data_IF_893347671046
#
_entry.id   IF_893347671046
#
_cell.length_a   1.000
_cell.length_b   1.000
_cell.length_c   1.000
_cell.angle_alpha   90.00
_cell.angle_beta   90.00
_cell.angle_gamma   90.00
#
_symmetry.space_group_name_H-M   'P 1'
#
loop_
_entity.id
_entity.type
_entity.pdbx_description
1 polymer ?
#
# COMPACT_ATOMS: atom_id res chain seq x y z
N UNK A 1 3.14 -9.78 -9.26
CA UNK A 1 3.00 -8.45 -8.95
C UNK A 1 4.55 -7.76 -7.96
N UNK A 2 4.58 -6.19 -8.17
CA UNK A 2 5.90 -5.23 -7.07
C UNK A 2 5.01 -4.76 -6.09
N UNK A 3 5.55 -4.71 -5.14
CA UNK A 3 5.19 -4.10 -3.99
C UNK A 3 6.59 -3.28 -4.32
N UNK A 4 6.31 -1.89 -3.72
CA UNK A 4 7.36 -1.13 -2.97
C UNK A 4 7.47 -0.74 -2.06
N UNK A 5 8.98 -0.97 -0.93
CA UNK A 5 8.42 -0.62 0.26
C UNK A 5 9.77 0.25 0.96
N UNK A 6 9.09 1.51 1.95
CA UNK A 6 10.25 2.12 2.23
C UNK A 6 10.86 1.76 3.46
N UNK A 7 12.45 1.41 3.47
CA UNK A 7 13.01 1.02 5.14
C UNK A 7 13.81 2.25 5.32
N UNK A 8 14.59 1.63 6.32
CA UNK A 8 15.63 2.71 6.93
C UNK A 8 17.04 2.84 5.48
N UNK A 9 16.94 2.11 4.87
CA UNK A 9 17.91 1.86 3.96
C UNK A 9 17.46 2.36 2.88
N UNK A 10 16.18 3.13 2.30
CA UNK A 10 15.28 3.53 0.97
C UNK A 10 13.95 3.11 0.71
N UNK A 11 14.33 3.00 -0.45
CA UNK A 11 13.05 1.76 -0.71
C UNK A 11 13.68 0.80 -1.76
N UNK A 12 12.60 -0.23 -1.67
CA UNK A 12 13.17 -1.46 -1.84
C UNK A 12 11.97 -2.08 -2.56
N UNK A 13 12.10 -2.90 -3.88
CA UNK A 13 11.42 -3.44 -4.59
C UNK A 13 11.00 -4.91 -4.19
N UNK A 14 9.94 -5.71 -3.95
CA UNK A 14 9.26 -6.87 -3.62
C UNK A 14 8.38 -7.44 -4.48
N UNK A 15 8.60 -8.69 -5.02
CA UNK A 15 7.96 -9.56 -5.90
C UNK A 15 7.30 -10.85 -5.30
N UNK A 16 5.80 -10.67 -5.97
CA UNK A 16 5.35 -12.16 -5.92
C UNK A 16 6.08 -13.07 -6.10
N UNK A 17 5.99 -14.37 -5.52
CA UNK A 17 6.92 -15.67 -5.52
C UNK A 17 6.09 -16.40 -7.51
N UNK A 18 6.98 -17.01 -7.97
CA UNK A 18 6.64 -18.18 -8.79
C UNK A 18 5.29 -18.66 -8.86
N UNK A 19 4.88 -19.41 -8.03
CA UNK A 19 3.85 -20.44 -7.76
C UNK A 19 3.19 -19.34 -6.30
N UNK A 20 1.98 -19.43 -6.23
CA UNK A 20 1.26 -19.28 -5.27
C UNK A 20 -0.17 -20.26 -5.33
N UNK A 21 -0.14 -20.62 -4.01
CA UNK A 21 -1.22 -21.94 -4.03
C UNK A 21 -2.81 -21.23 -4.38
N UNK A 22 -3.23 -22.48 -4.64
CA UNK A 22 -4.87 -21.57 -5.19
C UNK A 22 -5.71 -21.74 -3.72
N UNK A 23 -5.38 -22.00 -2.87
CA UNK A 23 -5.81 -21.84 -1.66
C UNK A 23 -6.10 -20.21 -0.94
N UNK A 24 -4.72 -19.91 -1.56
CA UNK A 24 -4.47 -18.12 -1.12
C UNK A 24 -5.40 -17.28 -1.70
N UNK A 25 -5.98 -17.73 -2.92
CA UNK A 25 -7.65 -17.20 -3.05
C UNK A 25 -8.77 -17.20 -1.94
N UNK A 26 -8.97 -17.99 -1.34
CA UNK A 26 -10.15 -18.15 -0.51
C UNK A 26 -9.79 -16.71 0.60
N UNK A 27 -8.54 -16.71 0.96
CA UNK A 27 -7.98 -16.04 2.05
C UNK A 27 -7.99 -13.79 1.23
N UNK A 28 -7.43 -14.29 0.15
CA UNK A 28 -7.77 -12.77 -0.90
C UNK A 28 -9.46 -12.75 -1.03
N UNK A 29 -10.13 -13.03 -1.20
CA UNK A 29 -11.54 -13.10 -2.00
C UNK A 29 -12.11 -11.93 -0.69
N UNK A 30 -11.93 -12.92 1.08
CA UNK A 30 -12.21 -12.69 2.06
C UNK A 30 -12.13 -10.97 2.71
N UNK A 31 -10.31 -10.73 2.22
CA UNK A 31 -9.59 -9.72 2.55
C UNK A 31 -10.09 -8.74 1.48
N UNK A 32 -10.07 -9.07 0.11
CA UNK A 32 -10.71 -8.06 -0.89
C UNK A 32 -12.33 -7.88 -0.45
N UNK A 33 -13.34 -8.08 0.19
CA UNK A 33 -14.54 -7.62 0.67
C UNK A 33 -14.26 -7.21 1.66
N UNK A 34 -13.19 -7.54 2.72
CA UNK A 34 -13.27 -6.75 4.10
C UNK A 34 -13.03 -5.14 3.94
N UNK A 35 -12.11 -4.98 2.89
CA UNK A 35 -11.02 -3.58 2.43
C UNK A 35 -12.23 -2.66 1.93
N UNK A 36 -13.31 -3.15 1.54
CA UNK A 36 -13.95 -1.97 0.18
C UNK A 36 -15.00 -1.24 1.28
N UNK A 37 -14.76 -1.74 2.81
CA UNK A 37 -15.53 -0.30 4.11
C UNK A 37 -15.03 0.34 4.11
N UNK A 38 -15.79 1.91 4.02
CA UNK A 38 -16.15 3.02 4.30
C UNK A 38 -14.40 3.22 5.20
N UNK A 39 -14.47 2.88 6.60
CA UNK A 39 -13.57 2.46 7.27
C UNK A 39 -12.81 1.01 7.55
N UNK A 40 -11.93 0.48 7.50
CA UNK A 40 -11.23 -0.89 7.20
C UNK A 40 -10.87 -0.96 9.04
N UNK A 41 -11.27 -1.66 9.48
CA UNK A 41 -11.13 -2.35 10.93
C UNK A 41 -9.13 -2.83 11.49
N UNK A 42 -8.74 -1.68 12.19
CA UNK A 42 -7.20 -2.54 12.69
C UNK A 42 -7.31 -3.64 12.19
N UNK A 43 -8.16 -4.72 12.99
CA UNK A 43 -7.73 -6.10 12.96
C UNK A 43 -7.56 -6.59 11.13
N UNK A 44 -8.24 -6.08 10.68
CA UNK A 44 -8.25 -6.44 9.20
C UNK A 44 -7.01 -6.13 8.54
N UNK A 45 -6.54 -4.68 8.46
CA UNK A 45 -5.27 -4.63 8.02
C UNK A 45 -4.17 -5.07 8.89
N UNK A 46 -4.42 -5.46 10.35
CA UNK A 46 -3.45 -6.38 10.58
C UNK A 46 -3.41 -7.84 9.83
N UNK A 47 -4.53 -8.33 9.84
CA UNK A 47 -4.79 -9.57 9.02
C UNK A 47 -4.47 -9.59 7.66
N UNK A 48 -4.50 -8.61 6.99
CA UNK A 48 -4.14 -8.43 5.69
C UNK A 48 -2.92 -8.32 5.68
N UNK A 49 -1.85 -7.32 6.21
CA UNK A 49 -0.61 -7.26 6.76
C UNK A 49 0.38 -8.61 6.86
N UNK A 50 -0.55 -9.83 7.61
CA UNK A 50 0.10 -10.74 7.47
C UNK A 50 0.26 -11.90 6.36
N UNK A 51 -0.84 -11.77 5.42
CA UNK A 51 -1.65 -12.47 4.32
C UNK A 51 -0.54 -12.00 3.73
N UNK A 52 -0.33 -10.67 3.47
CA UNK A 52 0.38 -10.55 2.46
C UNK A 52 2.32 -10.85 2.80
N UNK A 53 2.90 -10.70 3.78
CA UNK A 53 3.91 -10.91 4.20
C UNK A 53 4.51 -12.54 3.88
N UNK A 54 3.51 -13.23 4.34
CA UNK A 54 3.24 -14.52 4.06
C UNK A 54 2.80 -14.75 2.21
N UNK A 55 2.63 -14.09 1.64
CA UNK A 55 2.65 -14.46 -0.42
C UNK A 55 3.51 -14.23 -0.37
N UNK A 56 4.15 -12.95 -0.02
CA UNK A 56 5.56 -12.40 -0.77
C UNK A 56 6.60 -13.69 -0.39
N UNK A 57 6.04 -14.62 0.73
CA UNK A 57 6.92 -15.57 1.09
C UNK A 57 7.88 -15.11 1.97
N UNK A 58 7.50 -13.99 3.26
CA UNK A 58 7.97 -13.73 4.29
C UNK A 58 9.84 -12.72 4.13
N UNK A 59 9.43 -12.57 2.75
CA UNK A 59 10.53 -11.29 2.58
C UNK A 59 11.18 -10.19 3.36
N UNK A 60 9.59 -9.59 3.89
CA UNK A 60 9.59 -8.79 5.13
C UNK A 60 8.35 -9.34 5.90
N UNK A 61 8.29 -8.62 7.26
CA UNK A 61 7.49 -8.90 8.07
C UNK A 61 6.36 -8.11 7.66
N UNK A 62 5.14 -8.15 8.57
CA UNK A 62 3.76 -7.50 8.78
C UNK A 62 3.44 -6.38 8.86
N UNK A 63 5.24 -6.03 10.33
CA UNK A 63 5.04 -4.81 10.56
C UNK A 63 5.73 -3.49 9.38
N UNK A 64 7.07 -4.16 8.94
CA UNK A 64 7.72 -3.78 7.77
C UNK A 64 6.87 -3.36 6.69
N UNK A 65 5.89 -4.04 6.36
CA UNK A 65 4.95 -3.94 5.32
C UNK A 65 3.68 -2.50 5.33
N UNK A 66 3.56 -2.45 6.56
CA UNK A 66 3.10 -1.33 7.22
C UNK A 66 3.87 -0.38 7.43
N UNK A 67 4.36 0.04 8.04
CA UNK A 67 5.04 0.93 8.15
C UNK A 67 6.13 1.25 6.67
N UNK A 68 6.63 0.58 6.22
CA UNK A 68 7.12 0.72 4.46
C UNK A 68 6.51 1.33 3.84
N UNK A 69 5.00 1.04 3.46
CA UNK A 69 3.39 1.34 3.29
C UNK A 69 3.06 2.94 3.39
N UNK A 70 3.08 3.98 2.46
CA UNK A 70 2.80 5.29 2.70
C UNK A 70 1.05 5.20 3.10
N UNK A 71 0.36 5.62 4.32
CA UNK A 71 -1.00 5.40 4.92
C UNK A 71 -1.97 5.41 3.98
N UNK A 72 -1.86 7.01 3.23
CA UNK A 72 -3.02 6.63 1.87
C UNK A 72 -3.14 5.63 0.99
N UNK A 73 -2.21 4.90 1.07
CA UNK A 73 -2.11 3.91 0.02
C UNK A 73 -2.26 2.38 0.56
N UNK A 74 -2.55 2.16 1.74
CA UNK A 74 -2.17 0.59 2.35
C UNK A 74 -3.45 0.18 2.25
N UNK A 75 -4.35 0.45 2.32
CA UNK A 75 -5.47 -0.19 2.03
C UNK A 75 -5.86 -0.85 0.59
N UNK A 76 -5.32 0.19 -0.19
CA UNK A 76 -5.69 0.62 -1.96
C UNK A 76 -4.13 -0.79 -2.87
N UNK A 77 -3.35 -0.62 -1.74
CA UNK A 77 -1.76 -1.59 -2.24
C UNK A 77 -2.12 -2.88 -1.40
N UNK A 78 -2.99 -3.29 -0.35
CA UNK A 78 -3.66 -4.72 -0.43
C UNK A 78 -4.65 -5.20 -0.88
N UNK A 79 -5.40 -4.45 -1.29
CA UNK A 79 -6.73 -4.61 -2.31
C UNK A 79 -5.92 -5.29 -3.57
N UNK A 80 -4.85 -4.27 -4.07
CA UNK A 80 -4.30 -4.35 -5.20
C UNK A 80 -3.78 -5.68 -5.51
N UNK A 81 -2.93 -6.55 -4.21
CA UNK A 81 -2.48 -7.81 -4.44
C UNK A 81 -3.50 -8.32 -4.60
N UNK A 82 -4.71 -8.80 -3.63
CA UNK A 82 -5.59 -9.61 -3.43
C UNK A 82 -6.02 -9.91 -4.50
N UNK A 83 -6.16 -8.74 -5.09
CA UNK A 83 -6.86 -8.64 -6.76
C UNK A 83 -6.13 -9.65 -7.58
N UNK A 84 -4.88 -9.32 -7.18
CA UNK A 84 -3.59 -10.13 -8.22
C UNK A 84 -3.96 -11.34 -7.74
N UNK A 85 -3.91 -11.94 -7.10
CA UNK A 85 -4.01 -13.26 -6.22
C UNK A 85 -4.86 -14.09 -6.78
N UNK A 86 -6.20 -13.61 -6.98
CA UNK A 86 -8.01 -13.69 -7.09
C UNK A 86 -7.12 -13.22 -8.80
N UNK A 87 -6.75 -13.73 -9.70
CA UNK A 87 -6.35 -13.80 -11.20
C UNK A 87 -7.00 -12.29 -11.56
N UNK A 88 -7.72 -11.39 -11.23
CA UNK A 88 -8.38 -10.22 -11.36
C UNK A 88 -7.36 -9.10 -12.04
N UNK A 89 -6.33 -9.55 -12.69
CA UNK A 89 -5.16 -8.34 -12.87
C UNK A 89 -5.47 -7.18 -13.63
N UNK A 90 -6.51 -6.75 -14.34
CA UNK A 90 -6.85 -5.86 -14.99
C UNK A 90 -7.30 -5.04 -14.03
N UNK A 91 -8.02 -5.19 -12.60
CA UNK A 91 -8.76 -4.88 -11.77
C UNK A 91 -7.49 -4.10 -10.97
N UNK A 92 -6.17 -5.15 -10.51
CA UNK A 92 -5.22 -5.00 -9.65
C UNK A 92 -4.42 -3.53 -10.49
N UNK A 93 -4.49 -3.52 -11.51
CA UNK A 93 -3.38 -2.45 -12.52
C UNK A 93 -3.90 -1.42 -12.26
N UNK A 94 -5.32 -1.43 -12.74
CA UNK A 94 -6.33 -0.31 -12.62
C UNK A 94 -6.08 0.71 -11.21
N UNK A 95 -6.26 0.08 -10.17
CA UNK A 95 -5.67 0.10 -8.95
C UNK A 95 -4.70 1.12 -8.53
N UNK A 96 -3.77 0.22 -8.81
CA UNK A 96 -2.41 0.61 -8.75
C UNK A 96 -1.93 2.00 -9.53
N UNK A 97 -2.51 2.16 -10.85
CA UNK A 97 -1.93 3.22 -12.04
C UNK A 97 -2.75 4.46 -10.74
N UNK A 98 -4.10 4.26 -10.31
CA UNK A 98 -4.60 5.28 -9.58
C UNK A 98 -3.57 5.79 -8.68
N UNK A 99 -2.95 4.81 -7.24
CA UNK A 99 -2.64 4.44 -6.79
C UNK A 99 -1.52 5.99 -6.68
N UNK A 100 -1.00 5.57 -8.01
CA UNK A 100 0.71 6.19 -8.58
C UNK A 100 0.15 7.65 -8.86
N UNK A 101 -0.75 7.50 -9.83
CA UNK A 101 -1.17 8.71 -10.56
C UNK A 101 -1.58 9.91 -9.17
N UNK A 102 -2.52 9.19 -8.15
CA UNK A 102 -2.92 9.97 -6.91
C UNK A 102 -1.66 10.48 -5.79
N UNK A 103 -0.36 9.37 -6.27
CA UNK A 103 0.58 10.14 -5.26
C UNK A 103 1.24 11.08 -6.16
N UNK A 104 1.43 10.97 -7.31
CA UNK A 104 2.12 11.74 -8.16
C UNK A 104 1.09 13.90 -7.99
N UNK A 105 0.14 13.69 -8.33
CA UNK A 105 -1.20 14.44 -8.02
C UNK A 105 -1.08 15.36 -6.27
N UNK A 106 -0.88 14.53 -5.45
CA UNK A 106 -0.70 15.28 -3.84
C UNK A 106 0.39 15.57 -4.05
N UNK A 107 1.93 14.93 -4.40
CA UNK A 107 2.91 15.65 -3.79
C UNK A 107 3.22 16.59 -4.75
N UNK A 108 2.97 16.80 -5.97
CA UNK A 108 2.74 18.30 -6.34
C UNK A 108 2.00 19.31 -5.67
N UNK A 109 0.87 18.79 -5.36
CA UNK A 109 0.24 19.77 -4.51
C UNK A 109 0.88 20.47 -3.17
N UNK A 110 1.57 19.41 -2.89
CA UNK A 110 2.84 19.68 -1.32
C UNK A 110 3.74 20.17 -1.71
N UNK A 111 4.27 20.34 -2.69
CA UNK A 111 5.60 21.06 -3.28
C UNK A 111 5.08 22.38 -3.66
N UNK A 112 3.78 22.26 -4.02
CA UNK A 112 3.01 23.82 -4.13
C UNK A 112 2.95 24.47 -3.09
N UNK A 113 2.67 24.20 -1.88
CA UNK A 113 2.50 25.03 -0.61
C UNK A 113 3.63 25.69 -0.54
N UNK A 114 3.66 27.40 -0.53
CA UNK A 114 4.88 28.13 -0.42
C UNK A 114 4.86 28.28 0.86
N UNK A 115 6.81 27.66 1.33
CA UNK A 115 7.49 28.19 2.61
C UNK A 115 6.64 29.51 3.43
N UNK A 116 5.88 29.37 4.52
CA UNK A 116 5.24 30.16 4.76
C UNK A 116 6.43 31.12 5.10
N UNK A 117 6.55 32.91 4.40
CA UNK A 117 8.17 33.12 5.10
C UNK A 117 7.42 33.58 6.24
N UNK A 118 8.46 33.41 7.29
CA UNK A 118 9.00 34.18 8.87
C UNK A 118 8.59 35.47 8.52
N UNK A 119 7.89 36.22 8.77
CA UNK A 119 7.91 37.51 8.79
C UNK A 119 8.65 37.93 9.91
N UNK A 120 9.84 38.05 9.63
CA UNK A 120 10.61 38.47 11.25
C UNK A 120 9.62 39.96 11.77
N UNK A 121 8.67 39.71 13.03
CA UNK A 121 8.57 40.83 13.92
C UNK A 121 9.95 41.33 14.22
N UNK A 122 10.17 42.22 13.61
CA UNK A 122 11.08 43.21 13.92
C UNK A 122 10.23 44.43 15.08
N UNK A 123 10.37 44.16 16.16
CA UNK A 123 9.62 44.71 17.36
C UNK A 123 10.63 46.40 17.37
N UNK A 124 10.27 47.28 17.27
CA UNK A 124 10.95 48.58 17.87
C UNK A 124 9.69 49.37 18.19
#
# INVERSE_FOLDING_TARGET
MKITLQNVEGQKDYYLPQFIPGSATFEASKLADELQADLVPKETIERAANFIARIYGDQFTAQEFVDGTHVWFLSLTIHSVCLTIMGRLNEAIKVMETVEDAKKKLMKQLEMKPKRKRSNTKTS
#
